data_IF_953975108487
#
_entry.id   IF_953975108487
#
_cell.length_a   1.000
_cell.length_b   1.000
_cell.length_c   1.000
_cell.angle_alpha   90.00
_cell.angle_beta   90.00
_cell.angle_gamma   90.00
#
_symmetry.space_group_name_H-M   'P 1'
#
loop_
_entity.id
_entity.type
_entity.pdbx_description
1 polymer ?
#
# COMPACT_ATOMS: atom_id res chain seq x y z
N UNK A 1 12.41 -2.75 6.13
CA UNK A 1 11.87 -3.72 5.19
C UNK A 1 11.57 -2.72 4.31
N UNK A 2 11.29 -2.71 3.11
CA UNK A 2 10.53 -1.87 2.02
C UNK A 2 10.37 -3.05 1.13
N UNK A 3 8.99 -2.68 0.35
CA UNK A 3 8.18 -3.76 -0.12
C UNK A 3 7.01 -2.55 -1.01
N UNK A 4 6.69 -3.02 -2.02
CA UNK A 4 5.16 -2.71 -3.10
C UNK A 4 4.15 -2.45 -2.37
N UNK A 5 3.46 -1.55 -2.09
CA UNK A 5 2.43 -1.27 -1.78
C UNK A 5 1.24 -1.75 -3.19
N UNK A 6 1.79 -2.64 -4.20
CA UNK A 6 1.08 -3.43 -5.33
C UNK A 6 -0.42 -4.23 -4.60
N UNK A 7 -1.30 -4.50 -5.05
CA UNK A 7 -1.98 -5.59 -4.56
C UNK A 7 -1.23 -7.10 -5.38
N UNK A 8 -1.37 -8.12 -4.30
CA UNK A 8 -1.24 -9.43 -4.50
C UNK A 8 -2.25 -9.90 -5.33
N UNK A 9 -2.07 -10.06 -6.58
CA UNK A 9 -2.98 -10.81 -7.22
C UNK A 9 -2.73 -12.43 -6.87
N UNK A 10 -3.93 -13.08 -6.72
CA UNK A 10 -3.78 -14.61 -6.97
C UNK A 10 -5.11 -14.79 -7.98
N UNK A 11 -4.89 -16.08 -9.11
CA UNK A 11 -5.77 -16.46 -9.61
C UNK A 11 -6.15 -17.83 -9.46
N UNK A 12 -7.43 -18.10 -9.39
CA UNK A 12 -8.22 -19.35 -8.94
C UNK A 12 -8.50 -20.01 -10.45
N UNK A 13 -9.32 -20.67 -9.81
CA UNK A 13 -10.10 -21.86 -11.31
C UNK A 13 -10.85 -20.91 -12.44
N UNK A 14 -11.67 -19.98 -11.44
CA UNK A 14 -12.78 -19.28 -12.01
C UNK A 14 -12.39 -17.58 -11.97
N UNK A 15 -11.71 -17.21 -10.94
CA UNK A 15 -11.45 -15.55 -10.90
C UNK A 15 -9.87 -15.07 -10.42
N UNK A 16 -9.57 -14.14 -10.69
CA UNK A 16 -8.73 -13.05 -10.49
C UNK A 16 -8.80 -12.38 -8.91
N UNK A 17 -8.51 -12.95 -7.52
CA UNK A 17 -8.87 -12.23 -6.59
C UNK A 17 -7.27 -10.89 -6.05
N UNK A 18 -7.99 -10.22 -6.08
CA UNK A 18 -6.80 -9.04 -5.77
C UNK A 18 -6.81 -8.37 -4.08
N UNK A 19 -5.41 -8.95 -3.02
CA UNK A 19 -5.42 -8.92 -1.74
C UNK A 19 -4.37 -7.83 -1.45
N UNK A 20 -4.72 -6.52 -0.73
CA UNK A 20 -4.18 -5.52 -0.33
C UNK A 20 -3.54 -5.94 0.38
N UNK A 21 -2.12 -5.52 0.64
CA UNK A 21 -0.89 -5.47 1.30
C UNK A 21 -1.28 -5.80 3.05
N UNK A 22 -2.34 -5.13 3.61
CA UNK A 22 -2.75 -5.56 5.17
C UNK A 22 -3.06 -7.17 5.21
N UNK A 23 -3.66 -7.76 4.05
CA UNK A 23 -4.36 -9.37 3.91
C UNK A 23 -2.78 -9.98 3.78
N UNK A 24 -1.91 -9.74 2.63
CA UNK A 24 -0.43 -10.32 2.99
C UNK A 24 0.32 -10.61 4.20
N UNK A 25 0.44 -9.18 5.02
CA UNK A 25 1.25 -9.41 6.31
C UNK A 25 0.36 -10.28 7.18
N UNK A 26 -0.95 -10.70 6.75
CA UNK A 26 -1.56 -11.57 8.03
C UNK A 26 -1.13 -12.99 7.85
N UNK A 27 -0.17 -13.25 6.72
CA UNK A 27 0.36 -14.69 6.28
C UNK A 27 1.72 -14.56 7.13
N UNK A 28 2.48 -13.60 7.79
CA UNK A 28 3.59 -13.52 8.31
C UNK A 28 3.58 -13.15 10.25
N UNK A 29 3.11 -14.40 10.75
CA UNK A 29 3.36 -14.71 12.15
C UNK A 29 4.27 -14.61 12.42
N UNK A 30 4.95 -13.31 13.95
CA UNK A 30 6.16 -13.45 14.48
C UNK A 30 6.53 -12.11 13.79
N UNK A 31 6.14 -11.80 12.47
CA UNK A 31 6.49 -10.19 12.25
C UNK A 31 6.56 -8.91 12.98
N UNK A 32 7.35 -8.49 13.00
CA UNK A 32 7.64 -7.33 14.57
C UNK A 32 8.82 -6.12 13.86
N UNK A 33 8.51 -5.26 13.07
CA UNK A 33 9.60 -4.40 12.48
C UNK A 33 9.15 -3.05 12.57
N UNK A 34 10.69 -2.45 13.22
CA UNK A 34 10.49 -1.07 13.63
C UNK A 34 10.12 0.31 12.38
N UNK A 35 10.60 -0.56 11.70
CA UNK A 35 10.09 0.46 9.93
C UNK A 35 9.60 -0.74 8.90
N UNK A 36 8.41 -0.42 8.43
CA UNK A 36 8.05 -0.73 7.20
C UNK A 36 7.93 0.16 6.11
N UNK A 37 8.62 0.48 5.06
CA UNK A 37 8.67 0.94 4.01
C UNK A 37 7.22 0.53 2.82
N UNK A 38 6.27 1.46 2.40
CA UNK A 38 5.87 0.96 0.80
C UNK A 38 5.93 1.74 0.18
N UNK A 39 6.33 1.18 -0.88
CA UNK A 39 6.42 2.14 -2.08
C UNK A 39 5.03 1.87 -2.79
N UNK A 40 4.10 3.04 -3.22
CA UNK A 40 2.51 2.93 -3.64
C UNK A 40 2.73 2.62 -5.42
N UNK A 41 1.66 2.20 -5.26
CA UNK A 41 1.67 1.61 -6.93
C UNK A 41 1.49 2.97 -7.93
N UNK A 42 0.79 2.72 -9.28
CA UNK A 42 0.58 4.04 -9.70
C UNK A 42 -1.14 4.19 -10.07
N UNK A 43 -2.10 3.15 -9.30
CA UNK A 43 -3.31 3.80 -8.94
C UNK A 43 -3.37 4.27 -7.75
N UNK A 44 -3.98 5.74 -7.74
CA UNK A 44 -4.12 6.54 -7.00
C UNK A 44 -5.13 6.41 -5.83
N UNK A 45 -6.24 5.72 -5.74
CA UNK A 45 -7.17 5.40 -5.08
C UNK A 45 -6.77 4.08 -4.28
N UNK A 46 -5.96 3.01 -4.53
CA UNK A 46 -5.65 1.72 -4.66
C UNK A 46 -4.33 2.02 -3.52
N UNK A 47 -3.75 3.14 -3.60
CA UNK A 47 -2.50 3.53 -2.49
C UNK A 47 -3.45 4.18 -1.18
N UNK A 48 -4.44 4.64 -1.88
CA UNK A 48 -4.92 5.23 -0.56
C UNK A 48 -6.15 4.44 0.48
N UNK A 49 -6.51 3.37 -0.23
CA UNK A 49 -6.79 2.41 0.62
C UNK A 49 -5.82 1.08 0.78
N UNK A 50 -4.58 0.82 0.50
CA UNK A 50 -3.84 0.13 0.74
C UNK A 50 -2.95 0.97 2.14
N UNK A 51 -2.82 2.10 2.57
CA UNK A 51 -2.34 3.00 3.10
C UNK A 51 -3.92 2.83 4.36
N UNK A 52 -4.84 3.14 4.01
CA UNK A 52 -5.82 2.97 4.85
C UNK A 52 -6.31 1.72 5.73
N UNK A 53 -5.81 0.84 5.10
CA UNK A 53 -5.73 -0.49 5.48
C UNK A 53 -4.79 -1.13 5.91
N UNK A 54 -3.41 -0.56 6.25
CA UNK A 54 -2.54 -1.23 6.77
C UNK A 54 -2.36 0.11 8.34
N UNK A 55 -3.03 1.22 8.42
CA UNK A 55 -3.01 1.78 8.93
C UNK A 55 -4.29 1.41 10.02
N UNK A 56 -5.66 1.13 9.49
CA UNK A 56 -6.55 0.21 10.33
C UNK A 56 -6.18 -1.42 11.23
N UNK A 57 -5.89 -2.24 9.93
CA UNK A 57 -5.83 -3.12 10.49
C UNK A 57 -4.46 -4.17 10.02
N UNK A 58 -3.51 -3.71 9.16
CA UNK A 58 -2.40 -4.13 9.54
C UNK A 58 -1.21 -4.10 10.70
N UNK A 59 -1.14 -5.03 11.40
CA UNK A 59 0.42 -4.92 12.22
C UNK A 59 1.39 -5.87 11.75
N UNK A 60 2.77 -5.83 12.82
CA UNK A 60 3.91 -6.30 11.79
C UNK A 60 5.07 -4.90 11.82
N UNK A 61 4.12 -3.64 12.08
CA UNK A 61 5.57 -2.78 12.09
C UNK A 61 4.91 -1.35 13.37
N UNK A 62 6.30 -0.91 13.64
CA UNK A 62 6.08 -0.26 14.86
C UNK A 62 6.17 1.65 13.99
N UNK A 63 6.71 2.14 12.97
CA UNK A 63 6.47 2.90 12.33
C UNK A 63 6.61 2.39 10.83
N UNK A 64 5.13 3.19 9.91
CA UNK A 64 4.78 2.75 8.72
C UNK A 64 5.40 3.83 7.92
N UNK A 65 6.24 3.93 6.93
CA UNK A 65 6.82 4.78 5.88
C UNK A 65 6.18 4.75 4.38
N UNK A 66 4.84 5.09 4.10
CA UNK A 66 4.18 5.10 2.51
C UNK A 66 4.75 6.26 1.88
N UNK A 67 5.29 5.92 0.81
CA UNK A 67 5.19 6.77 -0.46
C UNK A 67 4.87 6.50 -1.88
N UNK A 68 4.55 7.45 -2.30
CA UNK A 68 3.59 7.49 -3.53
C UNK A 68 4.57 8.45 -4.65
N UNK A 69 3.94 8.19 -5.77
CA UNK A 69 4.80 8.81 -7.20
C UNK A 69 3.69 10.15 -7.14
N UNK A 70 2.66 10.36 -6.64
CA UNK A 70 1.85 11.11 -6.93
C UNK A 70 0.60 11.94 -5.81
N UNK A 71 0.70 13.28 -5.73
CA UNK A 71 0.19 13.94 -4.82
C UNK A 71 -1.69 13.65 -4.77
N UNK A 72 -1.95 13.17 -6.09
CA UNK A 72 -3.35 12.78 -6.13
C UNK A 72 -4.19 11.69 -5.65
N UNK A 73 -3.45 10.92 -4.71
CA UNK A 73 -4.23 10.09 -3.76
C UNK A 73 -4.26 10.46 -2.18
N UNK A 74 -3.79 12.27 -2.39
CA UNK A 74 -4.32 12.79 -1.20
C UNK A 74 -5.93 13.90 -1.87
N UNK A 75 -5.68 13.33 -2.74
CA UNK A 75 -6.59 14.76 -3.50
C UNK A 75 -7.87 13.65 -4.45
N UNK A 76 -8.03 12.83 -4.50
CA UNK A 76 -8.84 12.40 -5.18
C UNK A 76 -10.64 12.19 -4.87
N UNK A 77 -11.23 12.34 -5.96
CA UNK A 77 -12.82 12.20 -5.12
C UNK A 77 -12.89 10.68 -4.67
N UNK A 78 -13.59 10.18 -3.68
CA UNK A 78 -13.95 9.08 -3.03
C UNK A 78 -15.64 9.14 -2.18
N UNK A 79 -16.26 8.23 -2.68
CA UNK A 79 -17.38 7.80 -2.24
C UNK A 79 -16.97 7.20 -0.93
N UNK A 80 -16.04 6.60 -0.49
CA UNK A 80 -15.21 5.98 0.56
C UNK A 80 -14.67 7.09 1.60
N UNK A 81 -14.25 8.05 0.98
CA UNK A 81 -13.93 9.01 1.78
C UNK A 81 -14.98 9.71 3.07
N UNK A 82 -15.27 8.97 3.96
CA UNK A 82 -15.16 9.40 5.02
C UNK A 82 -13.97 9.46 5.74
N UNK A 83 -13.41 10.43 5.17
CA UNK A 83 -12.70 11.17 5.85
C UNK A 83 -12.23 11.56 7.50
N UNK A 84 -12.25 10.40 8.29
CA UNK A 84 -11.46 10.34 9.15
C UNK A 84 -9.80 10.48 8.74
N UNK A 85 -9.51 11.73 9.53
CA UNK A 85 -7.89 11.96 9.73
C UNK A 85 -7.14 10.40 9.71
N UNK A 86 -6.10 10.08 9.18
CA UNK A 86 -5.62 9.03 9.16
C UNK A 86 -5.02 8.61 11.06
N UNK A 87 -5.05 10.14 11.91
CA UNK A 87 -4.72 10.58 12.74
C UNK A 87 -5.90 9.97 13.92
N UNK A 88 -7.39 10.07 13.63
CA UNK A 88 -8.39 9.82 14.34
C UNK A 88 -8.33 8.33 14.13
N UNK A 89 -8.03 7.47 12.81
CA UNK A 89 -8.31 5.88 13.09
C UNK A 89 -7.18 5.29 13.90
N UNK A 90 -5.45 5.98 14.11
CA UNK A 90 -4.79 5.48 14.22
C UNK A 90 -5.02 5.63 16.19
N UNK A 91 -5.56 6.69 16.73
CA UNK A 91 -5.88 7.24 17.43
C UNK A 91 -6.87 6.06 18.27
N UNK A 92 -7.77 5.89 16.99
CA UNK A 92 -8.94 5.03 17.50
C UNK A 92 -8.81 3.02 17.78
N UNK A 93 -7.27 2.62 17.25
CA UNK A 93 -6.81 2.24 17.26
C UNK A 93 -5.86 1.51 18.40
N UNK A 94 -4.56 2.24 18.50
CA UNK A 94 -4.50 2.05 19.27
C UNK A 94 -4.09 3.22 20.72
N UNK A 95 -5.56 3.89 20.77
CA UNK A 95 -5.97 4.71 21.97
C UNK A 95 -4.65 5.59 22.06
N UNK A 96 -5.46 7.12 22.49
CA UNK A 96 -5.03 8.22 22.39
C UNK A 96 -3.82 8.59 23.46
N UNK A 97 -3.96 7.58 24.26
CA UNK A 97 -3.30 8.12 25.61
C UNK A 97 -1.66 6.93 24.85
N UNK A 98 -1.71 6.40 24.19
CA UNK A 98 -0.42 6.03 23.58
C UNK A 98 0.63 6.93 22.71
N UNK A 99 -0.43 7.57 22.47
CA UNK A 99 0.25 8.53 21.42
C UNK A 99 0.57 8.15 19.95
N UNK A 100 -0.23 7.93 19.20
CA UNK A 100 0.06 7.10 18.26
C UNK A 100 0.27 9.03 17.05
N UNK A 101 0.90 8.65 15.99
CA UNK A 101 0.98 9.96 15.48
C UNK A 101 1.01 9.41 13.42
N UNK A 102 0.49 10.48 13.06
CA UNK A 102 0.59 11.04 11.53
C UNK A 102 0.99 12.32 11.37
N UNK A 103 2.07 12.21 10.04
CA UNK A 103 2.49 13.05 9.42
C UNK A 103 2.74 12.64 8.25
N UNK A 104 2.37 13.91 7.16
CA UNK A 104 2.47 13.74 5.53
C UNK A 104 3.54 14.48 5.28
N UNK A 105 4.27 14.38 4.51
CA UNK A 105 4.61 15.34 3.95
C UNK A 105 4.67 15.56 2.10
N UNK A 106 5.36 16.32 1.64
CA UNK A 106 5.05 16.86 0.04
C UNK A 106 6.30 17.01 -0.63
N UNK A 107 6.48 16.49 -1.80
CA UNK A 107 8.06 16.91 -2.29
C UNK A 107 7.67 18.70 -2.71
N UNK A 108 8.91 19.10 -2.54
CA UNK A 108 8.47 20.64 -2.76
C UNK A 108 9.08 21.10 -4.52
N UNK A 109 9.34 20.21 -5.34
CA UNK A 109 9.91 19.70 -6.75
C UNK A 109 8.70 18.61 -7.53
N UNK A 110 7.85 18.98 -8.36
CA UNK A 110 7.03 18.29 -9.59
C UNK A 110 7.93 17.38 -10.30
N UNK A 111 7.47 15.81 -10.15
CA UNK A 111 8.28 15.12 -11.38
C UNK A 111 9.39 14.48 -11.43
N UNK A 112 10.27 14.76 -9.79
CA UNK A 112 11.56 14.56 -9.59
C UNK A 112 11.78 13.50 -8.56
N UNK A 113 11.34 12.00 -8.75
CA UNK A 113 10.91 11.42 -8.05
C UNK A 113 12.14 10.52 -7.23
N UNK A 114 12.08 10.27 -5.89
CA UNK A 114 12.75 9.75 -4.90
C UNK A 114 13.21 11.44 -4.30
N UNK A 115 12.78 12.50 -4.57
CA UNK A 115 13.62 13.13 -3.24
C UNK A 115 13.03 13.68 -2.27
N UNK A 116 11.64 12.84 -2.19
CA UNK A 116 10.66 13.06 -1.07
C UNK A 116 11.70 12.46 0.12
N UNK A 117 12.28 11.57 -0.10
CA UNK A 117 13.32 10.87 0.86
C UNK A 117 14.40 11.86 1.27
N UNK A 118 14.60 12.94 1.07
CA UNK A 118 15.36 14.02 1.20
C UNK A 118 14.75 14.85 2.18
N UNK A 119 14.96 15.39 3.31
CA UNK A 119 13.91 16.24 4.60
C UNK A 119 14.36 17.71 4.08
N UNK A 120 15.12 17.63 3.14
CA UNK A 120 15.70 19.41 2.51
C UNK A 120 14.79 19.65 1.32
N UNK A 121 13.84 18.71 0.98
CA UNK A 121 13.18 18.65 -0.30
C UNK A 121 11.77 18.65 0.24
N UNK A 122 11.22 18.26 1.44
CA UNK A 122 10.08 18.21 1.22
C UNK A 122 9.94 19.56 2.17
N UNK A 123 8.04 18.96 2.71
CA UNK A 123 7.64 19.97 3.34
C UNK A 123 6.41 19.34 3.98
N UNK A 124 6.10 20.05 5.42
CA UNK A 124 5.07 19.49 6.15
C UNK A 124 3.80 19.50 5.46
N UNK A 125 2.81 18.61 4.96
CA UNK A 125 1.27 19.01 4.37
C UNK A 125 0.65 18.71 5.77
N UNK A 126 -0.75 19.39 5.81
CA UNK A 126 -1.71 19.72 6.19
C UNK A 126 -2.88 19.20 5.58
N UNK A 127 -3.49 17.78 5.71
CA UNK A 127 -4.98 17.27 5.05
C UNK A 127 -5.91 18.15 5.92
N UNK A 128 -6.54 19.31 5.15
CA UNK A 128 -7.48 20.42 5.63
C UNK A 128 -8.78 19.43 5.64
N UNK A 129 -10.18 19.45 6.57
CA UNK A 129 -11.28 18.98 6.58
C UNK A 129 -11.58 20.27 5.21
N UNK A 130 -11.78 20.00 4.58
CA UNK A 130 -12.91 20.95 3.29
C UNK A 130 -14.36 21.91 3.89
N UNK A 131 -13.44 23.09 5.11
CA UNK A 131 -14.20 23.74 5.69
C UNK A 131 -15.39 24.71 5.23
N UNK A 132 -16.39 24.35 4.12
CA UNK A 132 -17.54 25.77 4.47
C UNK A 132 -17.84 24.58 2.78
N UNK A 133 -17.97 23.70 2.27
CA UNK A 133 -19.05 23.67 1.73
C UNK A 133 -20.20 22.29 2.06
N UNK A 134 -21.56 22.80 1.83
CA UNK A 134 -22.46 21.97 2.94
C UNK A 134 -22.39 20.24 2.00
N UNK A 135 -21.38 19.94 2.19
CA UNK A 135 -21.04 18.51 1.83
C UNK A 135 -22.08 17.25 1.86
N UNK A 136 -22.82 16.65 1.09
CA UNK A 136 -23.76 15.39 1.39
C UNK A 136 -22.65 14.66 1.99
N UNK A 137 -23.29 13.83 3.40
CA UNK A 137 -22.08 12.55 3.60
C UNK A 137 -21.22 11.84 2.96
N UNK A 138 -21.70 11.80 1.48
CA UNK A 138 -21.44 10.95 0.52
C UNK A 138 -21.04 11.35 -0.89
N UNK A 139 -20.61 12.85 -0.71
CA UNK A 139 -19.75 13.36 -1.83
C UNK A 139 -18.53 14.14 -1.46
N UNK A 140 -17.72 13.52 -1.43
CA UNK A 140 -16.28 14.46 -1.54
C UNK A 140 -15.50 15.31 -3.01
N UNK A 141 -15.31 16.17 -3.14
CA UNK A 141 -14.62 17.03 -3.99
C UNK A 141 -13.44 16.52 -3.75
N UNK A 142 -12.34 16.44 -5.23
CA UNK A 142 -11.33 16.13 -5.36
C UNK A 142 -11.04 17.47 -4.96
N UNK A 143 -9.73 17.47 -4.65
CA UNK A 143 -8.79 18.92 -3.82
C UNK A 143 -8.25 19.26 -4.89
N UNK A 144 -8.55 20.55 -5.82
CA UNK A 144 -7.79 21.15 -6.59
C UNK A 144 -7.04 21.53 -6.57
N UNK A 145 -6.22 21.61 -5.25
CA UNK A 145 -5.12 22.47 -4.98
C UNK A 145 -4.04 21.06 -5.08
N UNK A 146 -4.25 19.89 -5.18
CA UNK A 146 -3.69 18.44 -5.21
C UNK A 146 -3.80 18.25 -6.75
N UNK A 147 -4.81 18.43 -7.00
CA UNK A 147 -5.07 18.08 -8.20
C UNK A 147 -5.45 18.51 -9.74
N UNK A 148 -4.19 20.14 -9.53
CA UNK A 148 -3.61 20.76 -10.58
C UNK A 148 -2.82 20.70 -11.49
N UNK A 149 -2.17 20.30 -12.57
CA UNK A 149 -0.85 20.35 -13.09
C UNK A 149 -0.14 20.08 -12.70
N UNK A 150 1.41 20.39 -11.97
CA UNK A 150 2.92 19.88 -11.44
C UNK A 150 2.50 19.68 -9.89
N UNK A 151 1.53 20.23 -9.23
CA UNK A 151 1.41 19.93 -8.32
C UNK A 151 0.49 18.56 -7.67
N UNK A 152 -0.01 17.71 -9.18
CA UNK A 152 -0.11 16.54 -9.06
C UNK A 152 0.97 15.20 -9.13
N UNK A 153 2.70 16.16 -9.81
CA UNK A 153 3.18 15.26 -9.80
C UNK A 153 4.19 15.36 -8.47
N UNK A 154 4.03 15.76 -7.74
CA UNK A 154 4.97 15.83 -6.28
C UNK A 154 4.73 14.76 -5.83
N UNK A 155 5.35 13.40 -5.27
CA UNK A 155 5.19 12.94 -4.25
C UNK A 155 4.74 12.93 -3.17
N UNK A 156 3.80 12.51 -2.71
CA UNK A 156 3.72 12.49 -0.80
C UNK A 156 4.29 11.48 -0.31
N UNK A 157 4.82 11.55 1.14
CA UNK A 157 5.18 10.68 2.14
C UNK A 157 4.47 10.33 3.35
N UNK A 158 3.66 9.56 3.74
CA UNK A 158 2.71 9.43 5.07
C UNK A 158 3.70 8.78 5.95
N UNK A 159 3.86 9.28 6.51
CA UNK A 159 4.94 8.51 8.67
C UNK A 159 3.53 8.31 9.21
N UNK A 160 3.19 7.25 9.44
CA UNK A 160 2.44 7.02 10.28
C UNK A 160 3.18 6.06 11.59
N UNK A 161 3.25 6.35 13.30
CA UNK A 161 3.91 5.83 14.51
C UNK A 161 2.88 4.87 14.93
N UNK A 162 2.78 4.17 15.47
CA UNK A 162 2.02 3.45 16.57
C UNK A 162 2.32 4.20 18.11
N UNK A 163 1.73 3.94 18.69
CA UNK A 163 1.82 4.25 20.14
C UNK A 163 2.85 3.64 20.43
N UNK A 164 3.01 4.59 21.73
CA UNK A 164 4.17 4.20 23.20
C UNK A 164 3.23 2.55 23.69
N UNK A 165 4.28 1.87 23.69
CA UNK A 165 4.00 0.22 24.63
C UNK A 165 2.80 -0.15 23.86
N UNK A 166 2.37 -0.35 22.56
CA UNK A 166 1.67 -0.85 21.61
C UNK A 166 2.54 -2.10 21.03
N UNK A 167 2.11 -3.60 21.27
CA UNK A 167 2.60 -4.65 20.71
C UNK A 167 2.09 -4.47 19.49
N UNK A 168 2.94 -4.77 18.55
CA UNK A 168 2.52 -4.10 17.26
C UNK A 168 3.03 -5.12 16.30
N UNK A 169 3.15 -6.78 17.00
CA UNK A 169 3.69 -7.99 16.27
C UNK A 169 2.62 -8.17 15.34
N UNK A 170 2.70 -8.95 14.37
CA UNK A 170 1.60 -9.87 13.76
C UNK A 170 0.99 -11.03 14.24
N UNK A 171 0.21 -11.26 15.15
CA UNK A 171 0.10 -12.40 15.60
C UNK A 171 -0.83 -13.45 15.34
N UNK A 172 -0.15 -14.76 15.49
CA UNK A 172 -0.54 -16.31 14.70
C UNK A 172 -2.63 -15.97 14.99
N UNK A 173 -3.30 -15.63 16.09
CA UNK A 173 -4.45 -15.53 16.03
C UNK A 173 -4.98 -14.48 15.96
N UNK A 174 -4.28 -13.12 15.04
CA UNK A 174 -4.38 -12.31 14.87
C UNK A 174 -6.32 -11.85 13.69
N UNK A 175 -7.45 -11.55 14.46
CA UNK A 175 -8.92 -11.39 13.84
C UNK A 175 -8.56 -11.20 12.06
N UNK A 176 -9.94 -11.77 11.71
CA UNK A 176 -9.53 -11.57 10.17
C UNK A 176 -9.79 -9.87 9.76
N UNK A 177 -9.15 -9.44 8.68
CA UNK A 177 -9.94 -8.46 8.05
C UNK A 177 -10.82 -9.03 7.03
N UNK A 178 -11.75 -7.50 6.25
CA UNK A 178 -12.49 -7.83 5.13
C UNK A 178 -12.05 -8.86 4.18
N UNK A 179 -10.88 -8.84 3.32
CA UNK A 179 -10.15 -9.50 2.04
C UNK A 179 -9.02 -10.10 2.79
N UNK A 180 -9.13 -11.13 3.80
CA UNK A 180 -8.32 -11.81 4.54
C UNK A 180 -8.09 -13.07 3.41
N UNK A 181 -6.78 -13.25 3.21
CA UNK A 181 -6.41 -14.61 2.23
C UNK A 181 -6.11 -15.72 2.95
N UNK A 182 -6.35 -15.37 4.33
CA UNK A 182 -6.35 -16.59 5.59
C UNK A 182 -8.09 -17.75 5.38
N UNK A 183 -8.72 -16.54 4.70
CA UNK A 183 -10.23 -16.81 4.92
C UNK A 183 -10.61 -18.22 3.16
N UNK A 184 -9.54 -17.40 2.26
CA UNK A 184 -10.11 -18.20 0.67
C UNK A 184 -8.87 -19.54 0.95
N UNK A 185 -7.94 -19.25 1.41
CA UNK A 185 -6.67 -20.24 1.41
C UNK A 185 -6.29 -20.36 2.52
N UNK A 186 -7.33 -21.33 4.03
CA UNK A 186 -7.17 -21.76 5.23
C UNK A 186 -5.88 -22.72 5.17
N UNK A 187 -5.32 -22.70 6.28
CA UNK A 187 -4.41 -23.21 6.97
C UNK A 187 -2.60 -23.40 5.92
N UNK A 188 -3.09 -22.82 4.93
CA UNK A 188 -1.64 -22.83 3.84
C UNK A 188 -0.75 -21.67 4.12
N UNK A 189 0.64 -22.51 3.89
CA UNK A 189 2.04 -21.31 4.07
C UNK A 189 1.78 -20.54 2.91
N UNK A 190 2.50 -19.19 2.43
CA UNK A 190 3.19 -19.05 1.70
C UNK A 190 3.35 -19.61 0.55
N UNK A 191 4.41 -20.53 0.82
CA UNK A 191 4.92 -21.27 -0.18
C UNK A 191 3.81 -21.95 -1.09
N UNK A 192 2.70 -22.80 -0.43
CA UNK A 192 1.32 -23.48 -0.94
C UNK A 192 0.89 -22.48 -1.78
N UNK A 193 0.35 -21.35 -1.20
CA UNK A 193 -0.13 -20.31 -2.44
C UNK A 193 0.40 -20.09 -3.00
N UNK A 194 2.12 -19.72 -3.06
CA UNK A 194 2.33 -19.43 -4.34
C UNK A 194 2.68 -20.64 -5.20
N UNK A 195 2.96 -21.82 -5.14
CA UNK A 195 2.52 -22.85 -5.61
C UNK A 195 1.62 -23.41 -6.33
N UNK A 196 0.28 -23.04 -5.90
CA UNK A 196 -0.68 -22.93 -6.28
C UNK A 196 -1.85 -22.06 -7.40
N UNK A 197 -1.42 -20.95 -6.88
CA UNK A 197 -1.92 -19.63 -7.37
C UNK A 197 -1.16 -18.56 -8.39
N UNK A 198 0.23 -18.73 -8.36
CA UNK A 198 0.74 -17.96 -8.65
C UNK A 198 1.69 -19.11 -10.30
N UNK A 199 2.43 -19.97 -9.81
CA UNK A 199 3.67 -20.62 -9.90
C UNK A 199 2.36 -21.93 -11.16
N UNK A 200 1.43 -22.09 -10.92
CA UNK A 200 0.96 -23.12 -11.25
C UNK A 200 -0.85 -23.28 -11.47
N UNK A 201 -1.33 -22.06 -11.98
CA UNK A 201 -2.64 -21.77 -11.56
C UNK A 201 -3.76 -22.71 -12.29
N UNK A 202 -3.32 -23.86 -12.87
CA UNK A 202 -4.36 -24.53 -13.42
C UNK A 202 -3.43 -26.06 -14.16
N UNK A 203 -2.98 -26.67 -13.26
CA UNK A 203 -2.29 -27.58 -13.93
C UNK A 203 -3.70 -29.54 -13.80
N UNK A 204 -4.44 -28.88 -14.84
CA UNK A 204 -4.94 -30.08 -15.41
C UNK A 204 -4.28 -30.88 -16.04
N UNK A 205 -3.90 -32.16 -15.48
CA UNK A 205 -3.59 -33.32 -15.77
C UNK A 205 -4.24 -33.75 -17.45
N UNK A 206 -5.07 -32.85 -18.04
CA UNK A 206 -5.62 -33.65 -19.03
C UNK A 206 -5.94 -32.03 -20.32
N UNK A 207 -5.08 -31.65 -20.61
CA UNK A 207 -5.03 -31.19 -22.37
C UNK A 207 -3.62 -31.59 -23.13
N UNK A 208 -3.91 -32.49 -23.32
CA UNK A 208 -2.89 -32.93 -24.57
C UNK A 208 -3.35 -31.74 -25.71
N UNK A 209 -2.71 -30.62 -25.83
CA UNK A 209 -1.99 -29.73 -27.16
C UNK A 209 -0.54 -28.94 -26.85
N UNK A 210 0.00 -29.36 -27.73
CA UNK A 210 1.09 -28.45 -27.48
C UNK A 210 1.44 -27.10 -28.27
N UNK A 211 1.67 -26.17 -26.95
CA UNK A 211 2.88 -24.77 -26.72
C UNK A 211 3.79 -25.15 -26.69
N UNK A 212 4.64 -24.61 -27.52
CA UNK A 212 6.29 -24.92 -27.74
C UNK A 212 6.74 -24.76 -26.10
N UNK A 213 7.99 -24.79 -25.46
CA UNK A 213 7.94 -24.66 -24.21
C UNK A 213 8.64 -23.29 -24.70
N UNK A 214 7.92 -21.93 -23.78
CA UNK A 214 8.08 -21.20 -23.65
C UNK A 214 9.21 -21.49 -22.92
N UNK A 215 10.58 -20.48 -23.10
CA UNK A 215 11.66 -20.50 -22.41
C UNK A 215 11.66 -19.22 -21.58
N UNK A 216 10.73 -19.48 -20.62
CA UNK A 216 10.70 -18.17 -19.41
C UNK A 216 12.00 -18.95 -19.08
N UNK A 217 12.86 -18.17 -18.84
CA UNK A 217 13.92 -17.87 -17.95
C UNK A 217 13.30 -17.42 -16.97
N UNK A 218 13.73 -17.83 -15.96
CA UNK A 218 13.32 -17.23 -14.42
C UNK A 218 13.01 -15.63 -14.41
N UNK A 219 11.87 -15.48 -14.90
CA UNK A 219 11.81 -13.90 -14.65
C UNK A 219 12.33 -13.41 -13.36
N UNK A 220 13.28 -13.07 -13.28
CA UNK A 220 13.91 -12.55 -11.94
C UNK A 220 12.41 -11.92 -10.99
N UNK A 221 12.24 -13.02 -9.72
CA UNK A 221 11.57 -12.27 -8.98
C UNK A 221 11.74 -10.46 -8.62
N UNK A 222 10.82 -10.03 -9.16
CA UNK A 222 10.86 -8.52 -8.69
C UNK A 222 11.29 -7.76 -7.64
N UNK A 223 12.54 -8.13 -7.07
CA UNK A 223 13.24 -8.53 -6.26
C UNK A 223 13.55 -6.69 -6.11
N UNK A 224 12.93 -5.57 -5.05
CA UNK A 224 13.48 -4.23 -5.07
C UNK A 224 14.74 -4.42 -4.98
N UNK A 225 16.23 -3.37 -5.48
CA UNK A 225 17.16 -3.48 -5.56
C UNK A 225 18.20 -2.50 -5.07
N UNK A 226 18.05 -2.31 -3.96
CA UNK A 226 18.78 -1.15 -2.70
C UNK A 226 19.91 -1.81 -2.17
N UNK A 227 20.51 -0.54 -2.18
CA UNK A 227 21.84 -0.30 -0.18
C UNK A 227 21.25 0.01 0.36
N UNK A 228 20.29 0.58 0.70
CA UNK A 228 19.66 1.36 1.61
C UNK A 228 18.28 1.72 1.12
N UNK A 229 17.70 1.18 2.81
CA UNK A 229 16.10 1.65 2.60
C UNK A 229 15.60 3.24 2.68
N UNK A 230 16.21 3.88 2.91
CA UNK A 230 16.63 5.54 2.63
C UNK A 230 16.72 5.81 0.95
N UNK A 231 17.17 4.63 0.42
CA UNK A 231 16.99 4.96 -1.53
C UNK A 231 15.63 4.67 -1.98
N UNK A 232 15.07 5.75 -2.94
CA UNK A 232 13.70 5.60 -3.62
C UNK A 232 14.08 5.57 -4.83
N UNK A 233 14.26 4.43 -5.57
CA UNK A 233 14.40 4.37 -7.61
C UNK A 233 12.77 3.94 -7.89
N UNK A 234 11.97 4.58 -8.30
CA UNK A 234 10.81 4.22 -8.79
C UNK A 234 11.52 3.34 -10.37
N UNK A 235 11.03 2.13 -10.10
CA UNK A 235 11.81 0.86 -11.36
C UNK A 235 11.05 2.13 -12.69
N UNK A 236 11.19 2.06 -13.98
CA UNK A 236 10.23 2.94 -14.86
C UNK A 236 9.56 1.33 -15.40
N UNK A 237 8.62 1.09 -15.05
CA UNK A 237 7.54 -0.05 -15.39
C UNK A 237 6.51 0.64 -16.87
N UNK A 238 7.66 -0.07 -18.02
CA UNK A 238 6.90 0.77 -19.12
C UNK A 238 6.28 1.68 -19.29
N UNK A 239 7.05 2.99 -19.65
CA UNK A 239 6.47 4.09 -20.21
C UNK A 239 5.70 4.08 -21.37
N UNK A 240 4.73 3.83 -21.03
CA UNK A 240 3.32 3.76 -22.03
C UNK A 240 2.40 4.37 -21.14
N UNK A 241 2.74 5.67 -20.78
CA UNK A 241 1.68 6.74 -20.12
C UNK A 241 2.50 7.72 -20.77
N UNK A 242 2.03 8.49 -22.16
CA UNK A 242 1.93 9.74 -23.00
C UNK A 242 0.95 10.01 -22.61
N UNK A 243 1.33 11.63 -21.56
CA UNK A 243 0.44 12.39 -21.44
C UNK A 243 -0.35 13.21 -22.01
#
# INVERSE_FOLDING_TARGET
MRVSGDTLMLSYLDDDVYYRLASVLKLLPGLQLDRLTVLGGHGFQVNYDTLGGLIKDGNGWKTLRYICFSSAMLGFPSEHNISHPMQTVIEGRDGITSNPSVTVYRAKEPALYGSIVDPSRRVTFEQKPYHGQDLRADVFPADPELMTGDEQKKEPMVIVKRGSGVNYEEKKDSPFIESDIRRDLPDMTWKQIRAQCIDNPFDDEDVEEGWPPCDEEDDPTEADIYKDVDECIWTPLHSNLDL
#
